data_IF_824254348379
#
_entry.id   IF_824254348379
#
_cell.length_a   1.000
_cell.length_b   1.000
_cell.length_c   1.000
_cell.angle_alpha   90.00
_cell.angle_beta   90.00
_cell.angle_gamma   90.00
#
_symmetry.space_group_name_H-M   'P 1'
#
loop_
_entity.id
_entity.type
_entity.pdbx_description
1 polymer ?
#
# COMPACT_ATOMS: atom_id res chain seq x y z
N UNK A 1 -37.09 -16.92 0.08
CA UNK A 1 -37.27 -15.76 -1.45
C UNK A 1 -36.15 -15.15 -1.33
N UNK A 2 -35.19 -15.26 -2.11
CA UNK A 2 -33.89 -14.72 -2.09
C UNK A 2 -34.16 -13.04 -3.09
N UNK A 3 -34.49 -12.17 -2.40
CA UNK A 3 -34.61 -10.84 -3.52
C UNK A 3 -33.10 -10.82 -3.54
N UNK A 4 -32.73 -11.05 -4.76
CA UNK A 4 -31.33 -10.23 -5.32
C UNK A 4 -32.02 -9.21 -5.28
N UNK A 5 -31.29 -8.01 -4.52
CA UNK A 5 -31.37 -6.83 -4.74
C UNK A 5 -30.15 -6.44 -6.19
N UNK A 6 -30.93 -5.94 -7.02
CA UNK A 6 -29.91 -5.66 -8.19
C UNK A 6 -29.28 -4.13 -7.73
N UNK A 7 -28.79 -4.23 -7.67
CA UNK A 7 -27.72 -2.71 -7.12
C UNK A 7 -28.05 -1.62 -8.58
N UNK A 8 -28.37 -0.69 -7.97
CA UNK A 8 -28.53 -0.01 -9.27
C UNK A 8 -27.55 0.94 -9.53
N UNK A 9 -26.38 0.80 -9.28
CA UNK A 9 -25.37 1.37 -9.20
C UNK A 9 -23.96 0.41 -8.71
N UNK A 10 -23.01 0.65 -9.96
CA UNK A 10 -21.90 -0.43 -9.66
C UNK A 10 -20.75 0.74 -10.38
N UNK A 11 -19.55 0.68 -9.98
CA UNK A 11 -18.43 0.89 -10.56
C UNK A 11 -17.59 -0.11 -11.10
N UNK A 12 -17.25 0.02 -12.38
CA UNK A 12 -16.38 -1.34 -13.30
C UNK A 12 -15.03 -0.68 -13.26
N UNK A 13 -14.55 -1.32 -13.05
CA UNK A 13 -12.54 -1.17 -13.29
C UNK A 13 -12.00 -2.28 -13.90
N UNK A 14 -11.47 -1.60 -14.88
CA UNK A 14 -10.69 -2.39 -16.22
C UNK A 14 -9.26 -2.50 -15.81
N UNK A 15 -9.12 -4.08 -15.34
CA UNK A 15 -7.59 -3.89 -14.79
C UNK A 15 -6.71 -4.42 -16.14
N UNK A 16 -7.25 -4.42 -17.65
CA UNK A 16 -6.12 -5.00 -18.60
C UNK A 16 -5.55 -3.16 -18.72
N UNK A 17 -6.83 -2.58 -18.65
CA UNK A 17 -6.55 -0.81 -19.14
C UNK A 17 -5.56 -0.34 -17.82
N UNK A 18 -5.21 -0.87 -16.16
CA UNK A 18 -4.72 -0.63 -15.70
C UNK A 18 -3.28 -1.39 -15.73
N UNK A 19 -3.17 -2.84 -16.21
CA UNK A 19 -2.29 -3.18 -16.81
C UNK A 19 -1.14 -2.65 -18.15
N UNK A 20 -2.15 -1.94 -18.84
CA UNK A 20 -1.54 -1.01 -19.93
C UNK A 20 -0.88 -0.19 -19.42
N UNK A 21 -1.46 0.49 -18.52
CA UNK A 21 -0.75 2.04 -18.69
C UNK A 21 0.42 1.45 -17.40
N UNK A 22 0.38 0.85 -16.39
CA UNK A 22 1.80 0.47 -15.43
C UNK A 22 2.96 -0.24 -16.33
N UNK A 23 2.53 -0.92 -17.69
CA UNK A 23 3.30 -1.04 -18.65
C UNK A 23 4.26 -0.01 -19.49
N UNK A 24 3.16 1.08 -19.86
CA UNK A 24 3.48 2.27 -20.40
C UNK A 24 4.66 2.89 -19.65
N UNK A 25 4.14 3.67 -18.56
CA UNK A 25 4.83 3.70 -17.19
C UNK A 25 6.19 2.83 -17.18
N UNK A 26 6.47 1.57 -17.27
CA UNK A 26 7.64 1.42 -16.82
C UNK A 26 8.59 1.02 -18.36
N UNK A 27 8.19 1.46 -19.32
CA UNK A 27 8.43 1.65 -21.07
C UNK A 27 9.10 2.67 -21.02
N UNK A 28 8.81 4.24 -20.42
CA UNK A 28 8.90 4.86 -20.45
C UNK A 28 10.41 5.76 -19.23
N UNK A 29 10.49 5.15 -18.61
CA UNK A 29 11.01 5.47 -17.06
C UNK A 29 12.18 4.28 -17.42
N UNK A 30 12.16 3.13 -17.94
CA UNK A 30 13.19 2.04 -17.93
C UNK A 30 13.36 1.59 -16.87
N UNK A 31 14.20 0.18 -16.69
CA UNK A 31 14.40 -0.57 -15.64
C UNK A 31 14.86 -0.17 -14.81
N UNK A 32 15.80 0.77 -14.61
CA UNK A 32 16.37 1.58 -13.57
C UNK A 32 15.53 2.00 -12.22
N UNK A 33 14.40 2.38 -12.80
CA UNK A 33 13.24 2.80 -12.01
C UNK A 33 12.35 1.96 -11.47
N UNK A 34 12.46 2.27 -10.18
CA UNK A 34 11.38 1.01 -10.09
C UNK A 34 10.02 2.15 -9.32
N UNK A 35 8.57 1.41 -9.79
CA UNK A 35 7.42 2.01 -9.19
C UNK A 35 6.67 1.80 -7.80
N UNK A 36 6.51 2.71 -7.84
CA UNK A 36 5.63 2.87 -5.97
C UNK A 36 4.04 2.80 -6.68
N UNK A 37 3.42 1.72 -6.37
CA UNK A 37 1.98 2.57 -6.81
C UNK A 37 1.26 2.60 -5.47
N UNK A 38 0.91 3.95 -5.42
CA UNK A 38 0.13 4.76 -4.22
C UNK A 38 -1.53 4.45 -4.28
N UNK A 39 -1.93 3.43 -3.52
CA UNK A 39 -3.32 3.09 -3.47
C UNK A 39 -3.92 3.57 -2.35
N UNK A 40 -3.74 4.78 -1.62
CA UNK A 40 -4.21 5.13 -0.33
C UNK A 40 -5.66 5.76 -0.71
N UNK A 41 -6.63 5.77 -0.08
CA UNK A 41 -7.72 6.53 -0.10
C UNK A 41 -8.52 4.99 -0.75
N UNK A 42 -8.62 3.71 -0.66
CA UNK A 42 -9.24 3.20 -1.20
C UNK A 42 -8.48 2.79 -3.11
N UNK A 43 -7.45 3.15 -2.96
CA UNK A 43 -7.07 3.72 -4.50
C UNK A 43 -7.76 4.45 -4.97
N UNK A 44 -8.02 5.60 -4.61
CA UNK A 44 -9.03 6.87 -5.17
C UNK A 44 -10.13 6.19 -5.53
N UNK A 45 -10.59 5.21 -5.10
CA UNK A 45 -11.87 5.21 -5.50
C UNK A 45 -11.93 3.69 -6.22
N UNK A 46 -10.74 3.04 -6.61
CA UNK A 46 -10.69 1.67 -7.54
C UNK A 46 -10.74 1.02 -6.99
N UNK A 47 -10.59 1.00 -5.52
CA UNK A 47 -10.52 -0.89 -4.35
C UNK A 47 -9.06 -1.11 -4.49
N UNK A 48 -8.32 -0.85 -3.03
CA UNK A 48 -6.84 -0.82 -3.14
C UNK A 48 -6.59 -2.56 -3.24
N UNK A 49 -7.43 -3.20 -2.37
CA UNK A 49 -7.75 -4.74 -2.65
C UNK A 49 -7.77 -5.58 -3.77
N UNK A 50 -8.62 -4.75 -4.73
CA UNK A 50 -9.29 -5.58 -5.73
C UNK A 50 -7.99 -5.19 -6.79
N UNK A 51 -7.44 -3.97 -7.10
CA UNK A 51 -6.18 -3.51 -7.95
C UNK A 51 -4.74 -3.80 -7.53
N UNK A 52 -4.57 -4.28 -5.99
CA UNK A 52 -3.01 -3.99 -5.81
C UNK A 52 -3.00 -5.09 -6.44
N UNK A 53 -2.76 -6.32 -6.68
CA UNK A 53 -2.50 -7.43 -7.32
C UNK A 53 -1.75 -7.55 -8.45
N UNK A 54 -2.80 -6.30 -9.88
CA UNK A 54 -2.88 -6.77 -10.98
C UNK A 54 -1.35 -5.78 -11.03
N UNK A 55 -0.97 -4.45 -9.91
CA UNK A 55 -0.26 -3.31 -9.95
C UNK A 55 1.10 -4.32 -9.85
N UNK A 56 1.52 -5.17 -8.79
CA UNK A 56 2.09 -5.94 -8.18
C UNK A 56 2.70 -6.91 -9.41
N UNK A 57 2.03 -7.78 -10.10
CA UNK A 57 2.38 -8.49 -10.90
C UNK A 57 2.51 -7.92 -12.03
N UNK A 58 2.09 -6.64 -12.42
CA UNK A 58 2.61 -6.02 -13.68
C UNK A 58 3.53 -5.22 -13.55
N UNK A 59 4.95 -5.39 -12.29
CA UNK A 59 6.05 -4.23 -11.42
C UNK A 59 5.67 -3.58 -10.72
N UNK A 60 4.76 -3.46 -10.14
CA UNK A 60 5.20 -2.50 -9.59
C UNK A 60 6.30 -2.90 -8.09
N UNK A 61 6.68 -2.04 -7.64
CA UNK A 61 8.04 -2.39 -6.71
C UNK A 61 7.39 -2.80 -4.72
N UNK A 62 6.62 -1.83 -4.91
CA UNK A 62 5.85 -1.53 -3.57
C UNK A 62 4.34 -1.30 -3.96
N UNK A 63 3.68 -0.97 -2.74
CA UNK A 63 2.27 -0.35 -2.35
C UNK A 63 3.01 1.01 -1.57
N UNK A 64 2.22 1.71 -1.59
CA UNK A 64 1.75 2.87 -0.79
C UNK A 64 0.76 3.67 -0.19
N UNK A 65 0.57 4.21 0.58
CA UNK A 65 -1.03 4.72 1.63
C UNK A 65 -0.63 5.35 2.16
N UNK A 66 -1.80 5.77 3.23
CA UNK A 66 -1.28 7.32 3.80
C UNK A 66 -1.38 6.64 5.06
N UNK A 67 -2.37 5.80 6.05
CA UNK A 67 -2.32 5.93 7.08
C UNK A 67 -1.51 4.13 7.39
N UNK A 68 -1.57 4.28 8.30
CA UNK A 68 -1.24 2.55 9.46
C UNK A 68 -2.55 1.59 8.77
N UNK A 69 -4.01 2.19 9.07
CA UNK A 69 -5.11 0.90 9.30
C UNK A 69 -4.94 0.89 7.74
N UNK A 70 -5.33 1.77 6.70
CA UNK A 70 -4.92 1.22 5.08
C UNK A 70 -3.48 0.21 5.12
N UNK A 71 -2.33 0.26 5.63
CA UNK A 71 -0.77 -0.85 5.78
C UNK A 71 -2.04 -2.21 6.10
N UNK A 72 -2.75 -2.07 7.05
CA UNK A 72 -3.49 -3.10 8.13
C UNK A 72 -3.89 -3.85 7.02
N UNK A 73 -4.77 -3.34 6.44
CA UNK A 73 -5.79 -3.99 5.37
C UNK A 73 -5.20 -4.50 4.74
N UNK A 74 -4.09 -3.75 3.26
CA UNK A 74 -3.20 -4.85 2.52
C UNK A 74 -2.20 -5.65 3.28
N UNK A 75 -1.88 -5.95 3.87
CA UNK A 75 -0.74 -6.55 4.52
C UNK A 75 -1.13 -8.28 4.79
N UNK A 76 -2.18 -8.90 5.44
CA UNK A 76 -2.47 -10.02 5.23
C UNK A 76 -2.83 -10.26 3.81
N UNK A 77 -2.87 -9.83 2.80
CA UNK A 77 -3.17 -10.31 1.44
C UNK A 77 -1.76 -10.19 0.54
N UNK A 78 -0.91 -9.79 1.19
CA UNK A 78 0.52 -9.09 0.68
C UNK A 78 1.71 -9.11 1.70
N UNK A 79 2.03 -10.41 2.42
CA UNK A 79 2.69 -10.50 3.05
C UNK A 79 4.33 -10.47 2.99
N UNK A 80 4.83 -10.54 1.97
CA UNK A 80 6.01 -10.42 1.77
C UNK A 80 6.37 -8.89 0.79
N UNK A 81 5.48 -8.60 0.29
CA UNK A 81 5.50 -6.75 -0.42
C UNK A 81 5.95 -5.67 0.81
N UNK A 82 6.71 -4.93 0.11
CA UNK A 82 6.72 -3.81 0.84
C UNK A 82 5.71 -2.80 1.00
N UNK A 83 5.10 -2.57 2.09
CA UNK A 83 3.94 -1.30 2.44
C UNK A 83 4.50 0.01 3.06
N UNK A 84 4.78 1.21 2.13
CA UNK A 84 5.03 2.40 2.53
C UNK A 84 3.97 3.05 3.22
N UNK A 85 4.29 3.48 4.57
CA UNK A 85 2.95 4.31 5.10
C UNK A 85 3.63 6.13 4.81
N UNK A 86 3.00 6.79 3.89
CA UNK A 86 3.25 8.17 3.17
C UNK A 86 3.14 9.25 4.40
N UNK A 87 2.13 9.19 5.31
CA UNK A 87 2.10 10.04 6.38
C UNK A 87 2.62 9.50 7.56
N UNK A 88 2.35 10.46 8.62
CA UNK A 88 3.17 10.06 9.90
C UNK A 88 2.11 9.31 10.83
N UNK A 89 2.58 7.95 11.58
CA UNK A 89 2.26 7.61 12.52
C UNK A 89 2.50 8.08 14.36
N UNK A 90 1.38 8.00 15.33
CA UNK A 90 1.75 8.45 16.29
C UNK A 90 2.50 7.17 16.91
N UNK A 91 3.09 7.59 18.22
CA UNK A 91 4.07 6.67 18.94
C UNK A 91 3.47 5.33 19.21
N UNK A 92 1.82 5.21 19.38
CA UNK A 92 1.37 4.52 19.59
C UNK A 92 1.19 2.80 18.78
N UNK A 93 1.03 3.75 17.54
CA UNK A 93 1.35 2.48 16.54
C UNK A 93 2.59 2.30 15.78
N UNK A 94 3.46 2.80 16.29
CA UNK A 94 4.83 2.04 16.13
C UNK A 94 5.42 1.09 15.84
N UNK A 95 5.08 0.13 17.28
CA UNK A 95 5.14 -1.23 18.06
C UNK A 95 4.56 -2.14 16.47
N UNK A 96 3.42 -1.48 16.30
CA UNK A 96 2.43 -2.12 15.11
C UNK A 96 3.14 -2.08 13.79
N UNK A 97 3.43 -1.36 13.93
CA UNK A 97 4.43 -0.72 11.76
C UNK A 97 5.37 -1.82 11.91
N UNK A 98 6.25 -1.84 13.27
CA UNK A 98 7.62 -2.76 13.07
C UNK A 98 6.76 -4.22 13.18
N UNK A 99 6.21 -4.34 14.05
CA UNK A 99 5.59 -6.15 13.88
C UNK A 99 5.09 -6.67 12.40
N UNK A 100 4.38 -5.60 11.53
CA UNK A 100 3.73 -5.57 10.50
C UNK A 100 4.87 -5.29 9.40
N UNK A 101 6.19 -5.00 9.69
CA UNK A 101 7.13 -5.24 8.36
C UNK A 101 6.51 -4.18 7.45
N UNK A 102 6.41 -2.58 8.09
CA UNK A 102 5.66 -1.33 7.16
C UNK A 102 6.77 -0.69 7.54
N UNK A 103 7.24 -0.18 5.88
CA UNK A 103 7.58 1.10 5.45
C UNK A 103 7.04 1.99 5.92
N UNK A 104 8.09 3.39 6.84
CA UNK A 104 7.17 4.36 7.22
C UNK A 104 7.99 5.67 6.71
N UNK A 105 7.51 6.73 6.54
CA UNK A 105 8.18 7.64 6.04
C UNK A 105 8.65 8.95 7.57
N UNK A 106 9.67 9.36 7.47
CA UNK A 106 10.09 9.94 9.03
C UNK A 106 10.51 11.38 8.31
N UNK A 107 9.89 12.15 9.13
CA UNK A 107 10.11 13.58 8.95
C UNK A 107 10.61 14.52 9.48
N UNK A 108 10.62 13.98 10.99
CA UNK A 108 11.33 14.04 12.28
C UNK A 108 12.70 13.53 12.92
N UNK A 109 13.63 14.11 13.26
CA UNK A 109 14.53 13.28 13.81
C UNK A 109 14.36 12.71 15.31
N UNK A 110 13.29 13.33 16.39
CA UNK A 110 12.48 13.15 17.30
C UNK A 110 12.17 11.41 17.12
N UNK A 111 11.08 11.50 15.72
CA UNK A 111 10.52 10.47 15.54
C UNK A 111 11.38 9.34 14.70
N UNK A 112 12.42 9.99 14.39
CA UNK A 112 13.88 8.51 13.92
C UNK A 112 14.26 7.74 15.05
N UNK A 113 14.64 8.27 16.37
CA UNK A 113 14.97 7.88 17.56
C UNK A 113 14.15 7.30 18.37
N UNK A 114 12.81 7.69 18.39
CA UNK A 114 11.50 6.93 18.84
C UNK A 114 11.36 5.66 18.10
N UNK A 115 11.40 5.26 16.95
CA UNK A 115 11.35 3.95 15.89
C UNK A 115 12.83 3.42 16.44
N UNK A 116 13.41 3.49 16.41
CA UNK A 116 14.69 2.87 16.44
C UNK A 116 15.01 2.48 18.03
N UNK A 117 14.61 3.33 19.01
CA UNK A 117 14.27 2.18 20.40
C UNK A 117 13.33 1.32 20.54
N UNK A 118 12.36 1.66 19.89
CA UNK A 118 11.32 0.72 19.70
C UNK A 118 11.82 -0.83 19.08
N UNK A 119 12.29 -0.31 17.87
CA UNK A 119 13.03 -1.66 17.14
C UNK A 119 13.60 -2.44 17.86
N UNK A 120 14.90 -1.57 18.62
CA UNK A 120 15.53 -2.46 19.25
C UNK A 120 14.88 -3.28 20.75
N UNK A 121 13.69 -2.74 21.19
CA UNK A 121 12.89 -3.54 22.14
C UNK A 121 12.52 -4.73 21.34
N UNK A 122 11.82 -5.00 20.39
CA UNK A 122 11.82 -5.41 19.71
C UNK A 122 12.60 -6.28 19.23
N UNK A 123 13.63 -5.74 19.03
CA UNK A 123 14.82 -7.09 18.51
C UNK A 123 14.31 -7.30 16.92
N UNK A 124 14.32 -6.07 16.21
CA UNK A 124 13.64 -5.95 14.62
C UNK A 124 14.92 -4.62 14.15
#
# INVERSE_FOLDING_TARGET
>A
MDYHIKETKWVEIDLDALEFNIKQIQRKIGNNVKIAAVVKADAYGHGAREIAGTLLETGAFQLAVSSINEALELRPLYANIDILILGNITEDYISQAIQCNLQQTVTLHIQALQISKIAEILKK
#
